data_IF_490709149253
#
_entry.id   IF_490709149253
#
_cell.length_a   1.000
_cell.length_b   1.000
_cell.length_c   1.000
_cell.angle_alpha   90.00
_cell.angle_beta   90.00
_cell.angle_gamma   90.00
#
_symmetry.space_group_name_H-M   'P 1'
#
loop_
_entity.id
_entity.type
_entity.pdbx_description
1 polymer ?
#
# COMPACT_ATOMS: atom_id res chain seq x y z
N UNK A 1 -13.37 -2.41 -16.28
CA UNK A 1 -13.32 -1.10 -16.10
C UNK A 1 -11.96 -0.97 -15.62
N UNK A 2 -10.85 0.13 -15.33
CA UNK A 2 -9.84 -0.13 -14.62
C UNK A 2 -10.26 0.26 -13.15
N UNK A 3 -9.57 0.07 -11.94
CA UNK A 3 -9.63 -0.01 -11.21
C UNK A 3 -9.03 2.08 -10.64
N UNK A 4 -10.15 2.72 -10.20
CA UNK A 4 -10.08 3.93 -11.25
C UNK A 4 -9.70 4.44 -11.95
N UNK A 5 -9.94 4.35 -12.95
CA UNK A 5 -9.20 4.46 -14.39
C UNK A 5 -7.94 4.70 -14.74
N UNK A 6 -6.88 4.04 -13.19
CA UNK A 6 -5.82 3.87 -13.04
C UNK A 6 -5.14 3.28 -13.95
N UNK A 7 -4.45 3.88 -15.33
CA UNK A 7 -3.68 2.79 -16.48
C UNK A 7 -2.94 1.66 -16.26
N UNK A 8 -3.03 0.20 -16.41
CA UNK A 8 -2.56 -0.60 -16.50
C UNK A 8 -2.74 -1.19 -15.26
N UNK A 9 -3.39 -0.84 -14.05
CA UNK A 9 -3.57 -1.37 -13.11
C UNK A 9 -4.77 -2.13 -13.05
N UNK A 10 -3.95 -3.36 -12.82
CA UNK A 10 -4.75 -4.85 -12.46
C UNK A 10 -5.09 -5.35 -11.15
N UNK A 11 -5.27 -5.02 -10.35
CA UNK A 11 -5.51 -5.52 -9.03
C UNK A 11 -6.03 -7.37 -9.04
N UNK A 12 -5.14 -7.97 -8.20
CA UNK A 12 -5.21 -9.67 -7.84
C UNK A 12 -5.04 -9.98 -6.48
N UNK A 13 -6.62 -10.30 -5.95
CA UNK A 13 -7.32 -10.13 -4.70
C UNK A 13 -6.19 -11.74 -3.88
N UNK A 14 -6.18 -11.40 -2.98
CA UNK A 14 -5.58 -12.71 -1.91
C UNK A 14 -5.72 -12.33 -0.66
N UNK A 15 -6.06 -13.41 -0.02
CA UNK A 15 -6.51 -13.50 1.38
C UNK A 15 -5.63 -14.43 1.69
N UNK A 16 -5.41 -14.15 3.35
CA UNK A 16 -4.69 -14.80 4.28
C UNK A 16 -2.97 -14.71 3.89
N UNK A 17 -2.03 -14.74 5.20
CA UNK A 17 -0.59 -15.00 5.33
C UNK A 17 -0.47 -15.92 4.01
N UNK A 18 -0.99 -17.21 3.86
CA UNK A 18 -0.26 -18.08 3.51
C UNK A 18 -0.46 -17.95 1.74
N UNK A 19 -1.29 -17.61 1.56
CA UNK A 19 -1.49 -17.18 0.20
C UNK A 19 -0.87 -16.15 -0.27
N UNK A 20 -0.72 -14.75 0.27
CA UNK A 20 0.30 -13.83 0.05
C UNK A 20 1.92 -14.13 0.17
N UNK A 21 2.29 -14.72 1.26
CA UNK A 21 3.85 -15.18 1.23
C UNK A 21 4.43 -16.31 -0.14
N UNK A 22 3.30 -17.31 -0.17
CA UNK A 22 3.34 -17.89 -1.71
C UNK A 22 3.96 -16.94 -2.76
N UNK A 23 2.45 -15.73 -2.92
CA UNK A 23 2.85 -15.07 -4.17
C UNK A 23 3.67 -14.10 -4.11
N UNK A 24 4.03 -13.15 -3.33
CA UNK A 24 4.58 -12.38 -2.97
C UNK A 24 6.22 -12.59 -1.83
N UNK A 25 6.06 -13.41 -0.99
CA UNK A 25 7.48 -13.38 -0.54
C UNK A 25 8.72 -12.55 -0.44
N UNK A 26 8.63 -13.68 -1.91
CA UNK A 26 10.44 -13.44 -1.98
C UNK A 26 10.45 -11.57 -2.88
N UNK A 27 9.25 -11.54 -3.18
CA UNK A 27 9.63 -10.32 -4.00
C UNK A 27 9.35 -8.98 -3.18
N UNK A 28 8.52 -9.10 -2.03
CA UNK A 28 8.81 -8.36 -1.09
C UNK A 28 10.00 -8.40 -0.04
N UNK A 29 10.65 -9.57 0.06
CA UNK A 29 11.95 -9.86 0.92
C UNK A 29 12.81 -8.85 0.47
N UNK A 30 13.22 -9.01 -1.44
CA UNK A 30 13.81 -8.30 -2.23
C UNK A 30 14.03 -6.74 -1.70
N UNK A 31 12.90 -6.08 -1.58
CA UNK A 31 12.70 -4.98 -0.96
C UNK A 31 13.30 -4.49 -0.10
N UNK A 32 14.16 -5.51 1.11
CA UNK A 32 15.02 -5.06 2.00
C UNK A 32 16.18 -4.80 1.64
N UNK A 33 16.49 -3.84 2.41
CA UNK A 33 17.80 -3.24 1.43
C UNK A 33 18.04 -2.35 0.71
N UNK A 34 16.44 -1.90 0.27
CA UNK A 34 16.51 -0.89 -1.15
C UNK A 34 15.66 0.04 0.19
N UNK A 35 16.76 1.16 -0.39
CA UNK A 35 15.83 2.60 -0.03
C UNK A 35 14.46 3.32 -0.64
N UNK A 36 13.89 3.47 0.39
CA UNK A 36 12.41 4.08 0.28
C UNK A 36 12.77 5.51 -0.97
N UNK A 37 12.27 5.53 -1.86
CA UNK A 37 12.06 7.01 -2.71
C UNK A 37 11.31 7.70 -2.24
N UNK A 38 9.79 7.12 -3.01
CA UNK A 38 8.72 7.47 -2.71
C UNK A 38 7.40 7.09 -2.00
N UNK A 39 6.35 7.83 -1.28
CA UNK A 39 5.22 6.71 -0.94
C UNK A 39 4.46 7.86 -2.20
N UNK A 40 3.39 7.19 -2.97
CA UNK A 40 2.34 7.75 -4.07
C UNK A 40 1.20 7.91 -3.78
N UNK A 41 0.50 8.60 -3.20
CA UNK A 41 -1.11 8.63 -2.74
C UNK A 41 -1.97 9.17 -3.63
N UNK A 42 -3.09 9.00 -3.84
CA UNK A 42 -4.01 9.11 -5.04
C UNK A 42 -4.76 10.33 -4.27
N UNK A 43 -4.58 11.46 -4.49
CA UNK A 43 -5.27 12.63 -4.35
C UNK A 43 -6.78 13.08 -5.22
N UNK A 44 -7.97 13.13 -4.11
CA UNK A 44 -9.10 13.44 -4.82
C UNK A 44 -8.98 14.92 -4.88
N UNK A 45 -8.51 15.81 -5.68
CA UNK A 45 -8.85 17.52 -5.93
C UNK A 45 -9.94 18.41 -5.66
N UNK A 46 -11.23 17.45 -6.04
CA UNK A 46 -12.34 18.07 -5.43
C UNK A 46 -13.02 18.12 -4.22
N UNK A 47 -12.51 17.55 -3.61
CA UNK A 47 -12.51 16.80 -1.83
C UNK A 47 -11.50 17.58 -1.22
N UNK A 48 -10.25 17.86 -1.70
CA UNK A 48 -8.89 18.00 -1.20
C UNK A 48 -8.77 17.10 -0.29
N UNK A 49 -8.89 15.75 -0.49
CA UNK A 49 -8.52 14.62 0.06
C UNK A 49 -7.57 13.56 -0.26
N UNK A 50 -6.83 12.45 0.40
CA UNK A 50 -6.54 11.15 0.41
C UNK A 50 -7.67 9.80 -0.62
N UNK A 51 -7.84 9.82 -1.48
CA UNK A 51 -8.54 8.86 -1.65
C UNK A 51 -8.18 7.51 -1.46
N UNK A 52 -8.54 6.44 0.11
CA UNK A 52 -7.78 6.07 0.20
C UNK A 52 -8.73 4.67 0.05
N UNK A 53 -9.38 4.10 -0.93
CA UNK A 53 -9.79 3.52 -2.15
C UNK A 53 -8.71 3.10 -3.34
N UNK A 54 -8.32 4.14 -3.51
CA UNK A 54 -6.92 3.60 -4.43
C UNK A 54 -6.06 3.46 -4.11
N UNK A 55 -4.98 3.06 -4.98
CA UNK A 55 -3.80 2.06 -4.21
C UNK A 55 -2.65 2.85 -3.35
N UNK A 56 -1.76 2.79 -2.98
CA UNK A 56 -0.48 2.94 -2.05
C UNK A 56 0.25 2.49 -2.91
N UNK A 57 0.90 3.15 -3.52
CA UNK A 57 2.24 2.98 -3.84
C UNK A 57 3.15 3.53 -3.70
N UNK A 58 4.16 2.65 -3.43
CA UNK A 58 5.89 2.22 -2.77
C UNK A 58 6.80 2.25 -3.94
N UNK A 59 7.81 3.11 -3.70
CA UNK A 59 8.67 3.32 -4.60
C UNK A 59 9.92 2.84 -4.48
N UNK A 60 10.69 1.88 -4.23
CA UNK A 60 11.91 1.68 -4.19
C UNK A 60 12.86 1.66 -5.29
N UNK A 61 12.81 2.29 -6.49
CA UNK A 61 13.41 2.55 -7.96
C UNK A 61 13.09 1.75 -8.95
N UNK A 62 13.76 0.52 -8.86
CA UNK A 62 13.08 -0.50 -10.13
C UNK A 62 12.42 -1.41 -9.46
N UNK A 63 11.51 -0.38 -8.80
CA UNK A 63 10.43 -1.64 -7.69
C UNK A 63 9.76 -1.09 -7.28
N UNK A 64 8.24 -0.77 -7.82
CA UNK A 64 6.99 -0.20 -7.41
C UNK A 64 5.79 -0.95 -6.53
N UNK A 65 5.75 -1.36 -5.67
CA UNK A 65 4.86 -2.22 -5.16
C UNK A 65 3.25 -1.18 -5.18
N UNK A 66 2.33 -1.50 -5.43
CA UNK A 66 1.16 -1.31 -5.19
C UNK A 66 -0.08 -1.74 -4.55
N UNK A 67 -0.13 -1.85 -3.74
CA UNK A 67 -0.63 -2.28 -2.13
C UNK A 67 -2.48 -1.43 -2.23
N UNK A 68 -3.72 -2.82 -2.28
CA UNK A 68 -5.11 -2.22 -1.96
C UNK A 68 -5.89 -3.47 -1.15
N UNK A 69 -6.04 -2.71 -0.31
CA UNK A 69 -7.15 -3.77 0.57
C UNK A 69 -8.27 -3.27 0.03
N UNK A 70 -9.19 -4.50 0.54
CA UNK A 70 -10.69 -4.54 -0.60
C UNK A 70 -11.56 -5.71 0.40
N UNK A 71 -12.89 -5.32 0.81
CA UNK A 71 -13.37 -5.77 1.47
C UNK A 71 -12.63 -6.26 2.69
N UNK A 72 -12.97 -7.17 3.62
CA UNK A 72 -13.16 -7.46 4.82
C UNK A 72 -11.27 -8.12 5.04
N UNK A 73 -11.27 -9.15 3.97
CA UNK A 73 -9.63 -9.55 4.46
C UNK A 73 -8.81 -9.61 3.09
N UNK A 74 -9.64 -9.45 1.77
CA UNK A 74 -8.70 -9.02 0.41
C UNK A 74 -7.38 -8.10 0.61
N UNK A 75 -6.75 -8.36 -0.14
CA UNK A 75 -5.43 -7.34 -0.11
C UNK A 75 -4.81 -8.02 -1.62
N UNK A 76 -4.60 -6.73 -2.60
CA UNK A 76 -3.92 -6.90 -4.16
C UNK A 76 -2.82 -6.21 -3.58
N UNK A 77 -1.36 -6.91 -3.99
CA UNK A 77 -0.26 -6.90 -4.33
C UNK A 77 0.56 -6.72 -6.01
N UNK A 78 0.15 -5.48 -6.54
CA UNK A 78 1.01 -5.69 -7.87
C UNK A 78 2.29 -4.39 -7.85
N UNK A 79 2.80 -5.02 -9.24
CA UNK A 79 4.17 -4.49 -9.07
C UNK A 79 4.64 -3.67 -10.58
N UNK A 80 5.14 -2.80 -10.45
CA UNK A 80 5.44 -2.12 -11.78
C UNK A 80 4.32 -1.73 -12.50
N UNK A 81 2.47 -1.86 -12.26
CA UNK A 81 2.17 -1.21 -13.03
C UNK A 81 1.55 0.36 -13.14
N UNK A 82 1.65 0.64 -12.13
CA UNK A 82 1.05 1.98 -12.11
C UNK A 82 2.39 3.00 -12.41
N UNK A 83 2.33 3.95 -13.22
CA UNK A 83 3.34 4.98 -13.17
C UNK A 83 2.93 6.52 -12.52
N UNK A 84 3.25 6.46 -11.34
CA UNK A 84 3.06 7.63 -10.98
C UNK A 84 3.48 9.33 -11.51
N UNK A 85 4.66 9.02 -11.91
CA UNK A 85 5.39 10.09 -12.41
C UNK A 85 5.13 10.66 -14.13
N UNK A 86 4.88 9.22 -14.80
CA UNK A 86 4.93 9.50 -16.14
C UNK A 86 3.40 9.87 -16.06
N UNK A 87 2.72 9.22 -15.46
CA UNK A 87 1.16 9.97 -15.34
C UNK A 87 0.54 10.62 -14.31
N UNK A 88 1.04 11.63 -13.80
CA UNK A 88 0.58 12.34 -12.61
C UNK A 88 -0.60 12.50 -12.22
N UNK A 89 -1.52 12.92 -13.15
CA UNK A 89 -3.21 13.18 -13.07
C UNK A 89 -3.72 12.78 -14.22
N UNK A 90 -4.79 12.09 -13.86
CA UNK A 90 -5.57 12.01 -14.90
C UNK A 90 -7.40 12.11 -14.37
N UNK A 91 -8.61 12.07 -15.08
CA UNK A 91 -9.87 12.05 -14.51
C UNK A 91 -10.04 11.22 -14.67
N UNK A 92 -10.93 10.49 -13.39
CA UNK A 92 -11.61 9.76 -13.04
C UNK A 92 -13.52 9.76 -13.26
N UNK A 93 -14.11 8.48 -13.62
CA UNK A 93 -15.74 8.65 -13.60
C UNK A 93 -16.12 8.94 -15.10
N UNK A 94 -17.47 10.17 -15.10
CA UNK A 94 -18.18 10.44 -16.21
C UNK A 94 -17.28 11.34 -17.09
N UNK A 95 -17.13 11.16 -18.50
CA UNK A 95 -16.01 11.90 -19.15
C UNK A 95 -17.03 13.18 -19.36
N UNK A 96 -18.33 13.09 -19.50
CA UNK A 96 -19.31 14.45 -18.88
C UNK A 96 -18.99 15.32 -18.03
N UNK A 97 -18.54 15.01 -16.60
CA UNK A 97 -18.44 15.19 -14.99
C UNK A 97 -17.06 14.38 -14.78
N UNK A 98 -16.02 15.23 -15.23
CA UNK A 98 -14.78 14.16 -14.40
C UNK A 98 -14.46 14.57 -13.27
N UNK A 99 -13.77 13.56 -12.33
CA UNK A 99 -13.41 13.76 -11.24
C UNK A 99 -12.15 13.73 -11.12
N UNK A 100 -11.26 15.14 -10.97
CA UNK A 100 -9.30 15.12 -11.44
C UNK A 100 -8.88 14.63 -10.15
N UNK A 101 -8.45 13.44 -10.19
CA UNK A 101 -7.35 12.88 -9.74
C UNK A 101 -5.51 12.70 -9.38
N UNK A 102 -4.77 13.25 -8.57
CA UNK A 102 -3.71 13.64 -8.98
C UNK A 102 -2.75 12.66 -8.44
N UNK A 103 -1.25 11.76 -8.18
CA UNK A 103 -0.41 11.17 -7.46
C UNK A 103 0.40 12.71 -6.59
N UNK A 104 0.41 12.66 -5.24
CA UNK A 104 1.36 12.77 -4.10
C UNK A 104 1.72 12.14 -3.55
N UNK A 105 3.02 12.87 -3.04
CA UNK A 105 4.51 12.37 -1.97
C UNK A 105 4.13 12.75 -0.56
N UNK A 106 3.55 13.88 -0.56
CA UNK A 106 3.41 15.39 0.56
C UNK A 106 2.38 15.22 1.24
N UNK A 107 1.26 14.25 1.36
CA UNK A 107 -0.01 13.84 1.49
C UNK A 107 0.33 13.31 3.58
N UNK A 108 1.06 12.93 4.01
CA UNK A 108 1.54 12.43 4.72
C UNK A 108 2.90 12.79 5.28
N UNK A 109 3.41 14.01 6.23
CA UNK A 109 5.05 14.13 6.47
C UNK A 109 5.54 13.03 7.23
N UNK A 110 4.99 12.09 7.83
CA UNK A 110 5.31 10.59 8.79
C UNK A 110 6.01 10.10 7.24
N UNK A 111 5.05 9.74 6.26
CA UNK A 111 5.73 9.07 5.23
C UNK A 111 7.27 9.81 4.80
N UNK A 112 6.94 11.06 4.39
CA UNK A 112 8.26 11.72 3.21
C UNK A 112 9.61 11.57 4.66
N UNK A 113 9.48 11.40 5.86
CA UNK A 113 10.14 11.47 6.70
C UNK A 113 11.22 10.12 6.48
N UNK A 114 10.00 9.29 5.71
CA UNK A 114 11.21 7.78 5.78
C UNK A 114 11.74 7.81 4.46
N UNK A 115 11.41 8.32 3.60
CA UNK A 115 12.08 8.65 1.70
C UNK A 115 13.50 9.11 2.28
N UNK A 116 14.22 8.35 1.52
CA UNK A 116 15.81 7.65 1.75
C UNK A 116 16.64 7.21 2.41
N UNK A 117 16.05 6.43 3.28
CA UNK A 117 15.99 5.76 4.45
C UNK A 117 16.14 4.41 3.80
N UNK A 118 16.65 3.10 3.97
CA UNK A 118 17.22 1.59 3.79
C UNK A 118 15.90 1.03 4.60
N UNK A 119 14.91 0.03 3.92
CA UNK A 119 14.30 -0.83 4.12
C UNK A 119 14.85 -1.93 4.96
N UNK A 120 14.42 -1.77 6.64
CA UNK A 120 15.20 -2.93 7.39
C UNK A 120 14.50 -4.28 7.00
N UNK A 121 12.97 -4.40 6.94
CA UNK A 121 11.82 -5.05 7.18
C UNK A 121 10.81 -5.12 6.53
N UNK A 122 10.11 -6.20 5.99
CA UNK A 122 8.93 -6.34 5.36
C UNK A 122 7.95 -7.19 6.42
N UNK A 123 7.01 -6.47 7.26
CA UNK A 123 6.74 -7.58 8.40
C UNK A 123 5.00 -7.74 7.58
N UNK A 124 4.70 -9.01 7.39
CA UNK A 124 2.97 -9.49 7.24
C UNK A 124 2.80 -9.98 8.57
N UNK A 125 1.42 -9.15 8.78
CA UNK A 125 1.00 -8.69 9.95
C UNK A 125 -0.22 -9.54 10.17
N UNK A 126 -0.42 -10.77 10.51
CA UNK A 126 -1.70 -11.44 10.84
C UNK A 126 -2.67 -11.33 11.62
N UNK A 127 -3.62 -10.55 11.46
CA UNK A 127 -4.46 -10.37 12.58
C UNK A 127 -5.59 -11.19 13.26
N UNK A 128 -5.29 -11.62 14.54
CA UNK A 128 -5.50 -12.29 15.23
C UNK A 128 -6.61 -11.99 16.49
N UNK A 129 -7.85 -11.17 15.87
CA UNK A 129 -8.67 -10.99 16.69
C UNK A 129 -9.96 -12.28 16.75
N UNK A 130 -11.17 -12.29 17.82
CA UNK A 130 -12.34 -12.44 17.65
C UNK A 130 -13.21 -12.52 16.82
N UNK A 131 -13.10 -11.02 15.81
CA UNK A 131 -14.11 -10.48 15.19
C UNK A 131 -13.90 -10.73 13.64
N UNK A 132 -14.24 -10.09 12.42
CA UNK A 132 -14.68 -10.24 10.98
C UNK A 132 -12.91 -10.11 10.70
N UNK A 133 -12.21 -8.81 11.22
CA UNK A 133 -10.74 -8.95 10.81
C UNK A 133 -10.03 -10.24 11.08
N UNK A 134 -10.17 -11.04 12.02
CA UNK A 134 -9.32 -12.32 11.71
C UNK A 134 -9.05 -13.22 10.51
N UNK A 135 -7.64 -12.89 10.27
CA UNK A 135 -6.87 -13.26 9.23
C UNK A 135 -6.40 -12.51 8.06
N UNK A 136 -6.97 -11.30 8.24
CA UNK A 136 -6.32 -9.93 7.82
C UNK A 136 -4.97 -9.74 7.69
N UNK A 137 -4.41 -9.43 6.71
CA UNK A 137 -3.01 -9.36 6.96
C UNK A 137 -2.43 -7.70 6.10
N UNK A 138 -2.09 -7.27 7.23
CA UNK A 138 -1.66 -5.72 7.11
C UNK A 138 0.21 -5.75 6.58
N UNK A 139 0.40 -4.87 6.36
CA UNK A 139 1.72 -4.87 5.44
C UNK A 139 2.44 -3.61 6.45
N UNK A 140 3.56 -4.19 6.56
CA UNK A 140 4.21 -3.45 8.11
C UNK A 140 5.59 -3.30 7.04
N UNK A 141 6.28 -1.92 6.68
CA UNK A 141 7.63 -1.41 6.68
C UNK A 141 8.41 -0.82 7.61
N UNK A 142 9.54 -1.34 8.13
CA UNK A 142 10.25 -1.30 9.00
C UNK A 142 11.57 -0.29 8.60
N UNK A 143 12.25 0.79 9.15
CA UNK A 143 13.00 1.90 8.69
C UNK A 143 13.88 1.95 10.02
N UNK A 144 15.48 2.49 10.07
CA UNK A 144 15.86 3.19 10.68
C UNK A 144 15.19 3.65 11.47
N UNK A 145 14.43 4.79 11.78
CA UNK A 145 14.14 5.39 12.39
C UNK A 145 12.21 5.82 12.12
N UNK A 146 11.99 4.90 11.74
CA UNK A 146 10.55 4.50 11.85
C UNK A 146 9.94 3.55 11.02
N UNK A 147 8.25 3.56 11.00
CA UNK A 147 7.87 2.86 10.56
C UNK A 147 6.55 2.80 9.87
N UNK A 148 6.02 2.05 8.96
CA UNK A 148 4.46 2.35 8.70
C UNK A 148 3.93 1.02 8.92
N UNK A 149 2.62 0.93 8.57
CA UNK A 149 2.09 -0.03 8.11
C UNK A 149 0.56 -0.08 7.09
N UNK A 150 0.61 -0.59 6.08
CA UNK A 150 -0.73 -0.30 4.98
C UNK A 150 -1.63 -1.08 5.49
N UNK A 151 -3.18 -1.33 6.16
CA UNK A 151 -3.70 -2.02 6.64
C UNK A 151 -4.93 -1.80 5.97
N UNK A 152 -6.09 -3.01 6.35
CA UNK A 152 -7.40 -2.75 5.72
C UNK A 152 -8.16 -1.93 6.82
N UNK A 153 -8.81 -0.59 6.54
CA UNK A 153 -9.67 0.33 7.11
C UNK A 153 -11.29 -0.01 6.69
N UNK A 154 -11.58 -0.74 6.94
CA UNK A 154 -13.08 -0.83 6.42
C UNK A 154 -13.21 -0.87 4.81
N UNK A 155 -12.52 -2.25 4.24
CA UNK A 155 -12.51 -1.79 2.98
C UNK A 155 -11.89 -0.69 1.91
N UNK A 156 -11.29 -0.13 2.92
CA UNK A 156 -10.59 0.90 2.01
C UNK A 156 -8.74 1.23 2.79
N UNK A 157 -7.97 1.13 2.18
CA UNK A 157 -6.46 1.16 3.02
C UNK A 157 -6.25 2.53 3.95
N UNK A 158 -5.83 1.94 4.93
CA UNK A 158 -4.92 2.66 6.35
C UNK A 158 -3.68 3.13 6.48
N UNK A 159 -3.78 3.99 6.96
CA UNK A 159 -1.83 4.13 7.05
C UNK A 159 -1.89 4.38 8.57
N UNK A 160 -0.62 3.72 9.33
CA UNK A 160 -0.63 3.81 10.86
C UNK A 160 1.25 3.75 10.93
N UNK A 161 1.87 4.64 11.62
CA UNK A 161 2.72 4.72 11.67
C UNK A 161 3.44 4.19 13.29
N UNK A 162 2.72 3.50 14.03
CA UNK A 162 3.12 3.17 15.38
C UNK A 162 3.65 1.31 15.33
N UNK A 163 3.78 0.88 16.27
CA UNK A 163 3.98 -0.54 16.73
C UNK A 163 3.15 -1.42 16.45
N UNK A 164 2.53 -1.94 15.73
CA UNK A 164 1.31 -2.99 15.76
C UNK A 164 1.38 -3.76 17.32
N UNK A 165 0.15 -3.28 17.44
CA UNK A 165 -0.60 -3.88 18.74
C UNK A 165 -0.46 -5.71 19.04
N UNK A 166 -1.38 -6.22 19.62
CA UNK A 166 -1.07 -7.68 20.51
C UNK A 166 -2.35 -8.21 19.73
N UNK A 167 -2.91 -7.28 18.44
CA UNK A 167 -3.82 -8.33 17.81
C UNK A 167 -3.62 -9.02 16.46
N UNK A 168 -2.01 -8.04 16.45
CA UNK A 168 -1.24 -8.77 15.01
C UNK A 168 -0.33 -10.01 15.41
N UNK A 169 -0.05 -11.16 15.00
CA UNK A 169 0.72 -11.59 14.89
C UNK A 169 1.68 -11.28 13.95
N UNK A 170 3.05 -11.01 14.35
CA UNK A 170 4.37 -10.82 13.21
C UNK A 170 4.85 -11.65 12.22
N UNK A 171 5.28 -11.68 10.98
CA UNK A 171 5.94 -12.42 10.36
C UNK A 171 6.96 -11.88 9.50
N UNK A 172 8.24 -11.66 10.06
CA UNK A 172 9.46 -10.89 9.29
C UNK A 172 9.35 -11.16 8.35
N UNK A 173 10.17 -10.66 7.18
CA UNK A 173 10.80 -10.71 5.97
C UNK A 173 12.26 -11.19 6.00
N UNK A 174 12.96 -10.10 6.27
CA UNK A 174 14.35 -9.91 6.92
C UNK A 174 14.96 -11.09 8.08
N UNK A 175 14.81 -12.25 6.93
CA UNK A 175 15.46 -13.28 7.86
C UNK A 175 16.65 -13.55 8.82
#
# INVERSE_FOLDING_TARGET
>A
MAFFDIEGYEPVWLSGLQEIRRAHGDRLRALVGKPLRHVHLTWFVEYAEWLSEAPVVLDFGEQRLEITHWKFDEVSLTWNTIDPVGKSSWDWGDPAEPSPLLWRQDVFPELSALEGQVLQDVELLDCVTRDMANGMVALGFVFPRGRFTVFNALDENGIEYIEPDSSYRRHSLAG
#
